data_IF_320206179028
#
_entry.id   IF_320206179028
#
_cell.length_a   1.000
_cell.length_b   1.000
_cell.length_c   1.000
_cell.angle_alpha   90.00
_cell.angle_beta   90.00
_cell.angle_gamma   90.00
#
_symmetry.space_group_name_H-M   'P 1'
#
loop_
_entity.id
_entity.type
_entity.pdbx_description
1 polymer ?
#
# COMPACT_ATOMS: atom_id res chain seq x y z
N UNK A 1 -25.00 -13.74 -13.03
CA UNK A 1 -24.16 -12.28 -12.67
C UNK A 1 -23.38 -11.67 -13.84
N UNK A 2 -23.70 -10.73 -13.45
CA UNK A 2 -23.26 -9.94 -14.54
C UNK A 2 -21.90 -8.77 -14.23
N UNK A 3 -21.02 -8.44 -14.99
CA UNK A 3 -19.53 -8.52 -14.77
C UNK A 3 -19.51 -7.30 -16.36
N UNK A 4 -18.30 -5.96 -16.08
CA UNK A 4 -18.18 -5.55 -17.00
C UNK A 4 -16.62 -5.51 -16.81
N UNK A 5 -15.89 -5.53 -18.02
CA UNK A 5 -14.67 -5.37 -18.08
C UNK A 5 -14.18 -3.91 -18.96
N UNK A 6 -13.45 -3.01 -18.34
CA UNK A 6 -12.73 -1.73 -19.18
C UNK A 6 -11.51 -1.67 -19.29
N UNK A 7 -10.67 -0.73 -20.00
CA UNK A 7 -9.75 -0.70 -20.58
C UNK A 7 -9.21 1.06 -20.22
N UNK A 8 -8.09 1.88 -19.42
CA UNK A 8 -8.08 2.88 -19.41
C UNK A 8 -6.58 3.26 -19.70
N UNK A 9 -6.27 3.93 -20.37
CA UNK A 9 -4.69 4.47 -20.52
C UNK A 9 -4.33 5.75 -19.73
N UNK A 10 -3.35 6.15 -19.39
CA UNK A 10 -2.93 7.54 -19.21
C UNK A 10 -1.42 7.42 -19.34
N UNK A 11 -0.52 8.59 -19.57
CA UNK A 11 0.77 8.78 -20.22
C UNK A 11 1.64 8.66 -18.42
N UNK A 12 2.38 8.04 -18.50
CA UNK A 12 3.24 8.40 -17.15
C UNK A 12 5.02 8.64 -17.69
N UNK A 13 5.12 10.03 -16.56
CA UNK A 13 6.77 10.40 -17.04
C UNK A 13 7.62 9.44 -16.38
N UNK A 14 8.76 9.94 -16.31
CA UNK A 14 9.77 9.43 -15.06
C UNK A 14 9.90 9.84 -13.99
N UNK A 15 9.82 8.57 -12.78
CA UNK A 15 9.58 8.39 -11.57
C UNK A 15 11.05 9.11 -11.59
N UNK A 16 12.00 8.71 -11.69
CA UNK A 16 13.12 9.49 -11.15
C UNK A 16 14.27 10.11 -11.89
N UNK A 17 13.22 11.37 -12.58
CA UNK A 17 13.91 12.18 -13.46
C UNK A 17 14.87 13.08 -13.10
N UNK A 18 15.00 12.97 -11.92
CA UNK A 18 16.50 13.97 -11.53
C UNK A 18 17.03 13.08 -9.97
N UNK A 19 17.15 11.64 -10.63
CA UNK A 19 17.78 10.38 -9.40
C UNK A 19 17.18 10.13 -8.87
N UNK A 20 17.53 8.94 -7.92
CA UNK A 20 16.48 8.01 -7.18
C UNK A 20 16.84 8.65 -5.93
N UNK A 21 15.67 9.16 -5.44
CA UNK A 21 15.52 9.70 -3.71
C UNK A 21 15.35 8.88 -2.80
N UNK A 22 15.86 8.52 -1.76
CA UNK A 22 15.23 7.48 -0.40
C UNK A 22 13.82 8.43 -0.02
N UNK A 23 13.13 7.58 0.60
CA UNK A 23 11.70 7.71 1.42
C UNK A 23 11.77 7.57 2.85
N UNK A 24 11.34 8.38 3.69
CA UNK A 24 10.89 7.75 4.98
C UNK A 24 9.57 6.93 4.64
N UNK A 25 10.01 5.99 6.02
CA UNK A 25 8.43 4.86 6.17
C UNK A 25 8.21 4.74 7.43
N UNK A 26 6.96 5.05 7.61
CA UNK A 26 6.22 4.64 8.90
C UNK A 26 5.95 3.53 9.33
N UNK A 27 6.29 2.31 10.07
CA UNK A 27 5.99 1.25 10.25
C UNK A 27 4.52 1.31 10.90
N UNK A 28 3.37 0.83 10.27
CA UNK A 28 1.73 0.14 10.58
C UNK A 28 2.52 -1.03 11.47
N UNK A 29 1.81 -0.36 13.43
CA UNK A 29 2.04 -1.77 13.94
C UNK A 29 0.12 -1.67 14.70
N UNK A 30 0.07 -0.88 14.13
CA UNK A 30 -2.02 -1.09 14.66
C UNK A 30 -3.09 -1.77 13.71
N UNK A 31 -2.08 -1.59 11.96
CA UNK A 31 -2.96 -1.73 10.99
C UNK A 31 -2.04 -2.62 10.00
N UNK A 32 -3.11 -4.11 9.54
CA UNK A 32 -2.47 -4.43 8.42
C UNK A 32 -3.42 -4.59 6.85
N UNK A 33 -2.71 -4.45 6.07
CA UNK A 33 -2.96 -4.06 4.18
C UNK A 33 -4.44 -5.61 4.50
N UNK A 34 -4.07 -6.24 4.40
CA UNK A 34 -4.89 -7.36 3.93
C UNK A 34 -4.52 -8.61 5.47
N UNK A 35 -5.82 -9.58 5.98
CA UNK A 35 -5.59 -10.35 6.56
C UNK A 35 -4.87 -12.24 5.78
N UNK A 36 -4.51 -13.00 7.05
CA UNK A 36 -4.32 -14.20 5.91
C UNK A 36 -5.06 -15.51 5.83
N UNK A 37 -5.24 -15.78 4.39
CA UNK A 37 -6.27 -15.93 3.54
C UNK A 37 -6.88 -15.63 2.77
N UNK A 38 -6.97 -13.88 2.90
CA UNK A 38 -7.49 -12.47 2.70
C UNK A 38 -7.34 -12.55 1.36
N UNK A 39 -7.61 -10.87 0.43
CA UNK A 39 -7.07 -10.57 -0.35
C UNK A 39 -5.16 -9.86 -0.70
N UNK A 40 -4.85 -10.17 -0.06
CA UNK A 40 -3.68 -9.56 -0.13
C UNK A 40 -3.18 -10.24 -1.70
N UNK A 41 -3.07 -10.95 -1.82
CA UNK A 41 -2.02 -11.65 -3.14
C UNK A 41 -3.10 -11.07 -4.78
N UNK A 42 -4.04 -10.31 -4.04
CA UNK A 42 -4.93 -9.92 -5.56
C UNK A 42 -5.19 -8.34 -5.18
N UNK A 43 -5.14 -7.90 -6.29
CA UNK A 43 -5.09 -7.21 -6.99
C UNK A 43 -6.68 -6.42 -6.70
N UNK A 44 -7.02 -6.50 -5.57
CA UNK A 44 -8.67 -6.49 -4.88
C UNK A 44 -8.46 -4.88 -4.48
N UNK A 45 -9.49 -4.07 -4.60
CA UNK A 45 -9.80 -2.14 -4.10
C UNK A 45 -10.01 -2.96 -2.92
N UNK A 46 -10.37 -3.33 -2.00
CA UNK A 46 -10.43 -3.42 -0.61
C UNK A 46 -9.33 -3.54 0.31
N UNK A 47 -8.03 -3.84 -0.34
CA UNK A 47 -6.69 -3.96 -0.32
C UNK A 47 -6.36 -2.54 0.21
N UNK A 48 -6.20 -1.78 -1.27
CA UNK A 48 -6.18 -0.39 -1.14
C UNK A 48 -7.03 0.72 -0.38
N UNK A 49 -8.00 0.30 -0.11
CA UNK A 49 -8.95 1.11 0.85
C UNK A 49 -8.80 0.95 2.47
N UNK A 50 -7.83 -0.45 2.37
CA UNK A 50 -7.52 -0.57 3.68
C UNK A 50 -6.57 0.14 3.95
N UNK A 51 -5.17 0.48 3.15
CA UNK A 51 -4.22 1.61 3.35
C UNK A 51 -4.31 3.11 3.09
N UNK A 52 -5.73 3.65 3.00
CA UNK A 52 -5.62 5.01 2.97
C UNK A 52 -5.54 5.64 4.25
N UNK A 53 -5.87 5.08 5.51
CA UNK A 53 -6.10 5.39 6.78
C UNK A 53 -4.52 5.20 7.40
N UNK A 54 -4.00 3.98 7.03
CA UNK A 54 -2.30 3.77 7.40
C UNK A 54 -1.51 4.85 6.81
N UNK A 55 -2.09 5.13 5.55
CA UNK A 55 -0.85 6.20 4.77
C UNK A 55 -1.09 7.90 5.31
N UNK A 56 -2.28 7.85 5.70
CA UNK A 56 -2.48 9.15 6.17
C UNK A 56 -1.68 9.79 7.84
N UNK A 57 -1.70 8.55 8.44
CA UNK A 57 -0.94 8.44 9.74
C UNK A 57 0.45 8.57 9.35
N UNK A 58 0.92 7.80 8.32
CA UNK A 58 2.54 7.92 8.53
C UNK A 58 3.12 9.36 8.06
N UNK A 59 1.78 10.05 6.63
CA UNK A 59 1.99 11.85 6.11
C UNK A 59 1.92 12.18 7.71
N UNK A 60 1.27 12.40 8.62
CA UNK A 60 0.99 12.86 9.78
C UNK A 60 2.03 12.68 10.72
N UNK A 61 3.10 12.13 10.21
CA UNK A 61 4.52 11.79 11.29
C UNK A 61 5.16 11.91 10.32
N UNK A 62 5.49 12.45 8.89
CA UNK A 62 6.08 13.02 8.05
C UNK A 62 6.98 12.13 7.35
N UNK A 63 6.14 10.78 7.18
CA UNK A 63 7.09 9.79 6.12
C UNK A 63 6.32 9.83 4.86
N UNK A 64 6.82 9.19 3.85
CA UNK A 64 6.23 9.48 2.49
C UNK A 64 5.17 7.89 2.32
N UNK A 65 5.49 7.12 2.97
CA UNK A 65 5.36 5.44 2.62
C UNK A 65 4.98 4.96 4.14
N UNK A 66 3.34 4.16 4.22
CA UNK A 66 3.72 3.40 5.23
C UNK A 66 4.10 1.98 5.02
N UNK A 67 5.02 1.16 6.15
CA UNK A 67 4.81 0.05 6.09
C UNK A 67 4.08 -1.22 6.31
N UNK A 68 3.57 -2.52 5.79
CA UNK A 68 2.74 -2.62 6.82
C UNK A 68 3.46 -4.22 7.36
N UNK A 69 3.75 -4.75 8.62
CA UNK A 69 3.79 -6.50 8.97
C UNK A 69 3.05 -7.07 8.45
N UNK A 70 3.33 -8.38 8.64
CA UNK A 70 2.22 -9.53 8.65
C UNK A 70 1.37 -9.67 9.61
N UNK A 71 0.14 -9.40 9.26
CA UNK A 71 -0.63 -9.61 10.36
C UNK A 71 -1.04 -10.56 10.88
N UNK A 72 -0.33 -11.95 11.39
CA UNK A 72 -0.39 -12.52 12.24
C UNK A 72 0.41 -12.42 13.53
N UNK A 73 2.17 -12.58 13.13
CA UNK A 73 3.17 -12.37 14.66
C UNK A 73 3.18 -11.23 14.54
N UNK A 74 2.83 -9.75 13.33
CA UNK A 74 2.95 -8.49 13.61
C UNK A 74 4.57 -8.20 13.85
N UNK A 75 5.52 -8.91 12.33
CA UNK A 75 6.85 -9.24 13.01
C UNK A 75 7.86 -8.96 11.65
N UNK A 76 7.46 -9.90 10.90
CA UNK A 76 7.94 -9.66 9.31
C UNK A 76 7.31 -8.75 8.45
N UNK A 77 8.66 -7.89 7.45
CA UNK A 77 8.08 -7.24 6.87
C UNK A 77 7.50 -7.53 5.77
N UNK A 78 5.85 -7.11 5.22
CA UNK A 78 5.56 -7.54 3.91
C UNK A 78 5.58 -6.18 3.17
N UNK A 79 5.01 -4.92 2.88
CA UNK A 79 4.97 -4.80 1.56
C UNK A 79 4.70 -2.76 2.44
N UNK A 80 5.16 -1.84 1.24
CA UNK A 80 4.66 -0.37 1.06
C UNK A 80 3.59 -0.11 0.90
#
# INVERSE_FOLDING_TARGET
HKASYYVIASPAGPYFAKGVAPVSIWLSTEYARAAKGGTGAAKCGGNYAASLLPQQKAYAQGCSQVLFLDPVEGKYIEEL
#
